data_IF_571485867324
#
_entry.id   IF_571485867324
#
_cell.length_a   1.000
_cell.length_b   1.000
_cell.length_c   1.000
_cell.angle_alpha   90.00
_cell.angle_beta   90.00
_cell.angle_gamma   90.00
#
_symmetry.space_group_name_H-M   'P 1'
#
loop_
_entity.id
_entity.type
_entity.pdbx_description
1 polymer ?
#
# COMPACT_ATOMS: atom_id res chain seq x y z
N UNK A 1 8.67 22.40 2.85
CA UNK A 1 9.32 21.05 1.99
C UNK A 1 8.61 20.30 1.24
N UNK A 2 7.50 20.02 1.43
CA UNK A 2 6.37 19.57 0.80
C UNK A 2 5.96 20.02 -0.80
N UNK A 3 5.74 21.52 -0.86
CA UNK A 3 5.59 22.36 -1.36
C UNK A 3 6.70 22.24 -2.59
N UNK A 4 7.94 22.69 -1.90
CA UNK A 4 9.29 22.41 -3.10
C UNK A 4 9.36 21.21 -3.58
N UNK A 5 9.24 20.04 -2.72
CA UNK A 5 9.25 18.52 -3.68
C UNK A 5 8.48 17.98 -4.58
N UNK A 6 7.14 18.70 -4.91
CA UNK A 6 6.44 18.86 -6.10
C UNK A 6 6.99 19.62 -6.88
N UNK A 7 7.32 20.56 -6.71
CA UNK A 7 8.10 22.10 -8.01
C UNK A 7 9.19 21.14 -8.51
N UNK A 8 9.89 20.24 -7.84
CA UNK A 8 11.05 19.70 -8.78
C UNK A 8 10.69 18.49 -9.33
N UNK A 9 9.77 17.98 -8.72
CA UNK A 9 8.93 16.71 -9.32
C UNK A 9 8.32 16.96 -10.66
N UNK A 10 7.82 18.13 -10.55
CA UNK A 10 7.20 18.81 -12.09
C UNK A 10 8.35 19.17 -13.07
N UNK A 11 9.34 19.30 -12.98
CA UNK A 11 10.31 19.79 -14.04
C UNK A 11 10.97 18.48 -14.46
N UNK A 12 10.87 17.73 -13.68
CA UNK A 12 11.52 15.98 -13.75
C UNK A 12 10.39 15.53 -15.35
N UNK A 13 9.31 15.44 -15.13
CA UNK A 13 8.28 14.75 -15.84
C UNK A 13 6.78 14.82 -15.22
N UNK A 14 5.86 15.54 -15.97
CA UNK A 14 4.34 15.62 -15.49
C UNK A 14 3.53 14.08 -15.14
N UNK A 15 4.21 12.86 -15.33
CA UNK A 15 3.33 11.49 -14.87
C UNK A 15 4.14 11.37 -13.42
N UNK A 16 5.75 12.14 -13.68
CA UNK A 16 6.26 11.83 -12.05
C UNK A 16 5.84 13.43 -10.85
N UNK A 17 5.27 14.11 -11.38
CA UNK A 17 4.96 15.58 -10.82
C UNK A 17 3.29 14.72 -10.28
N UNK A 18 2.73 14.16 -11.13
CA UNK A 18 1.03 13.89 -10.82
C UNK A 18 1.49 12.32 -9.96
N UNK A 19 2.45 11.62 -9.48
CA UNK A 19 2.30 10.31 -9.14
C UNK A 19 3.23 10.95 -7.37
N UNK A 20 3.67 12.10 -7.50
CA UNK A 20 4.05 12.51 -6.30
C UNK A 20 3.22 13.31 -5.68
N UNK A 21 2.63 14.29 -6.16
CA UNK A 21 0.83 14.89 -5.49
C UNK A 21 0.29 13.66 -5.26
N UNK A 22 0.17 12.43 -5.76
CA UNK A 22 -0.66 11.24 -5.31
C UNK A 22 -0.36 10.81 -3.85
N UNK A 23 1.17 10.37 -3.95
CA UNK A 23 1.38 10.13 -3.08
C UNK A 23 1.37 10.74 -1.58
N UNK A 24 1.40 12.36 -1.95
CA UNK A 24 0.84 13.41 -0.91
C UNK A 24 -0.42 13.16 -0.49
N UNK A 25 -1.00 12.94 -1.36
CA UNK A 25 -2.96 12.92 -0.71
C UNK A 25 -2.98 11.80 -0.40
N UNK A 26 -2.25 10.70 -0.66
CA UNK A 26 -1.99 9.28 -0.10
C UNK A 26 -1.83 9.32 1.49
N UNK A 27 -0.86 10.28 1.67
CA UNK A 27 -0.03 10.51 2.65
C UNK A 27 -0.97 11.64 3.83
N UNK A 28 -1.54 12.37 3.14
CA UNK A 28 -2.74 12.95 3.89
C UNK A 28 -4.08 11.80 4.04
N UNK A 29 -4.63 11.14 3.55
CA UNK A 29 -5.84 10.33 4.07
C UNK A 29 -5.44 9.18 4.92
N UNK A 30 -4.73 9.44 5.00
CA UNK A 30 -3.80 7.92 5.96
C UNK A 30 -4.19 8.87 7.22
N UNK A 31 -3.49 10.23 7.65
CA UNK A 31 -2.66 10.47 8.71
C UNK A 31 -3.85 11.61 9.36
N UNK A 32 -4.86 12.15 8.51
CA UNK A 32 -5.40 13.69 8.61
C UNK A 32 -6.97 13.07 8.69
N UNK A 33 -7.99 13.44 9.73
CA UNK A 33 -9.35 13.64 9.97
C UNK A 33 -10.10 14.32 8.63
N UNK A 34 -10.90 13.44 7.67
CA UNK A 34 -12.16 13.36 8.39
C UNK A 34 -12.04 11.37 8.15
N UNK A 35 -11.18 11.34 7.06
CA UNK A 35 -11.01 9.72 6.66
C UNK A 35 -10.36 8.79 7.27
N UNK A 36 -9.20 9.49 8.02
CA UNK A 36 -8.27 9.01 8.77
C UNK A 36 -7.91 7.52 8.75
N UNK A 37 -7.61 6.48 7.26
CA UNK A 37 -7.54 5.71 7.42
C UNK A 37 -6.99 4.50 8.12
N UNK A 38 -5.65 4.93 8.83
CA UNK A 38 -5.16 4.02 9.56
C UNK A 38 -6.07 3.44 10.83
N UNK A 39 -7.14 4.20 11.25
CA UNK A 39 -8.42 3.76 12.25
C UNK A 39 -9.38 2.42 12.16
N UNK A 40 -9.21 2.43 10.26
CA UNK A 40 -10.46 1.80 9.77
C UNK A 40 -9.65 0.32 9.43
N UNK A 41 -10.50 -1.28 9.76
CA UNK A 41 -10.15 -2.39 9.25
C UNK A 41 -9.76 -2.54 8.62
N UNK A 42 -8.60 -2.99 7.56
CA UNK A 42 -8.22 -4.20 6.40
C UNK A 42 -7.95 -2.52 5.65
N UNK A 43 -8.56 -1.36 5.88
CA UNK A 43 -8.35 -0.47 5.28
C UNK A 43 -7.04 0.06 5.57
N UNK A 44 -6.57 -0.21 6.55
CA UNK A 44 -5.27 0.67 7.10
C UNK A 44 -4.41 0.02 6.61
N UNK A 45 -4.02 -1.45 6.28
CA UNK A 45 -3.43 -2.61 5.85
C UNK A 45 -3.26 -1.78 4.24
N UNK A 46 -4.49 -1.61 3.17
CA UNK A 46 -3.75 -1.51 2.40
C UNK A 46 -4.07 0.09 2.23
N UNK A 47 -4.19 0.67 2.45
CA UNK A 47 -3.86 2.21 2.46
C UNK A 47 -2.64 2.56 2.93
N UNK A 48 -2.09 1.82 3.84
CA UNK A 48 -0.52 1.74 4.25
C UNK A 48 0.45 0.99 3.05
N UNK A 49 -0.44 0.27 2.67
CA UNK A 49 0.62 -0.46 1.44
C UNK A 49 0.39 -0.39 -0.15
N UNK A 50 -0.15 0.83 -0.07
CA UNK A 50 -0.47 1.87 -1.28
C UNK A 50 0.96 2.71 -1.78
N UNK A 51 1.83 2.45 -0.48
CA UNK A 51 3.22 3.51 -0.35
C UNK A 51 4.10 2.77 -1.11
N UNK A 52 3.94 1.66 -1.66
CA UNK A 52 4.57 0.30 -1.70
C UNK A 52 4.40 0.83 -4.03
N UNK A 53 3.12 0.25 -4.21
CA UNK A 53 3.03 0.38 -5.83
C UNK A 53 3.69 2.38 -5.75
N UNK A 54 2.75 3.43 -5.23
CA UNK A 54 3.43 4.54 -5.62
C UNK A 54 5.11 4.98 -6.12
N UNK A 55 5.27 4.28 -5.19
CA UNK A 55 6.57 4.92 -5.07
C UNK A 55 7.70 3.86 -6.39
N UNK A 56 7.13 2.55 -6.57
CA UNK A 56 7.28 1.75 -8.01
C UNK A 56 7.00 3.09 -8.95
N UNK A 57 6.06 3.39 -9.40
CA UNK A 57 5.32 4.01 -9.81
C UNK A 57 6.28 5.51 -10.17
N UNK A 58 6.83 5.93 -9.32
CA UNK A 58 7.94 7.43 -8.60
C UNK A 58 9.42 7.01 -9.54
N UNK A 59 9.72 5.60 -9.05
CA UNK A 59 10.95 5.05 -9.82
C UNK A 59 11.05 4.69 -11.66
N UNK A 60 9.74 4.34 -11.93
CA UNK A 60 9.40 4.00 -12.96
C UNK A 60 9.67 5.15 -13.91
N UNK A 61 8.88 5.92 -13.46
CA UNK A 61 8.17 7.52 -14.56
C UNK A 61 10.10 8.21 -14.14
N UNK A 62 10.76 8.60 -13.33
CA UNK A 62 12.16 8.98 -12.99
C UNK A 62 12.96 7.81 -14.15
N UNK A 63 12.76 7.15 -14.88
CA UNK A 63 13.49 6.39 -16.05
C UNK A 63 13.20 6.35 -17.17
N UNK A 64 11.49 5.78 -17.27
CA UNK A 64 10.76 5.42 -18.45
C UNK A 64 9.65 6.57 -18.33
N UNK A 65 10.14 7.71 -19.33
CA UNK A 65 8.56 8.64 -19.30
C UNK A 65 7.82 8.92 -20.01
N UNK A 66 7.71 7.96 -21.00
CA UNK A 66 7.18 7.76 -22.50
C UNK A 66 6.12 6.77 -22.20
N UNK A 67 6.46 5.81 -20.52
CA UNK A 67 5.21 4.55 -20.92
C UNK A 67 4.76 4.32 -19.21
N UNK A 68 3.59 3.75 -19.49
CA UNK A 68 3.21 3.48 -17.89
C UNK A 68 3.24 2.18 -18.23
N UNK A 69 3.56 2.21 -16.72
CA UNK A 69 3.94 0.44 -16.37
C UNK A 69 2.69 -0.49 -16.27
N UNK A 70 2.47 -1.89 -16.47
CA UNK A 70 1.06 -2.36 -16.77
C UNK A 70 0.65 -2.55 -15.35
N UNK A 71 -0.70 -2.58 -15.43
CA UNK A 71 -1.52 -2.21 -14.30
C UNK A 71 -1.48 -3.62 -13.26
N UNK A 72 -1.47 -4.65 -14.42
CA UNK A 72 -0.83 -5.65 -13.46
C UNK A 72 0.31 -5.68 -12.26
N UNK A 73 1.13 -5.59 -12.73
CA UNK A 73 2.35 -5.57 -12.50
C UNK A 73 1.92 -4.29 -11.04
N UNK A 74 1.47 -3.10 -11.00
CA UNK A 74 1.54 -2.37 -10.46
C UNK A 74 0.39 -3.09 -9.37
N UNK A 75 -0.64 -3.67 -9.49
CA UNK A 75 -1.44 -4.21 -8.78
C UNK A 75 -1.10 -5.49 -7.89
N UNK A 76 0.19 -6.30 -8.69
CA UNK A 76 0.55 -7.56 -7.96
C UNK A 76 1.73 -6.47 -6.70
N UNK A 77 2.11 -5.79 -7.22
CA UNK A 77 3.32 -4.86 -6.16
C UNK A 77 2.57 -4.33 -5.29
N UNK A 78 1.52 -4.10 -5.51
CA UNK A 78 0.16 -3.81 -3.87
C UNK A 78 -0.09 -4.82 -3.58
N UNK A 79 -0.55 -6.17 -4.00
CA UNK A 79 -1.10 -7.15 -2.96
C UNK A 79 0.56 -7.78 -2.06
N UNK A 80 1.07 -7.82 -2.89
CA UNK A 80 2.78 -8.47 -2.19
C UNK A 80 2.97 -7.14 -0.76
N UNK A 81 2.97 -5.88 -0.99
CA UNK A 81 3.02 -4.81 -0.23
C UNK A 81 2.11 -5.34 0.79
N UNK A 82 0.59 -5.63 0.57
CA UNK A 82 -0.42 -5.99 1.60
C UNK A 82 -0.16 -7.04 2.37
N UNK A 83 0.61 -7.74 1.61
CA UNK A 83 0.71 -9.13 2.40
C UNK A 83 1.90 -9.35 3.65
N UNK A 84 3.00 -8.17 3.26
CA UNK A 84 3.59 -7.73 4.47
C UNK A 84 3.37 -6.70 5.65
N UNK A 85 2.28 -5.91 4.99
CA UNK A 85 1.71 -4.97 6.31
C UNK A 85 0.77 -5.65 7.24
N UNK A 86 0.31 -6.48 6.37
CA UNK A 86 -1.27 -7.27 7.30
C UNK A 86 0.13 -8.42 8.19
N UNK A 87 1.10 -9.50 7.66
CA UNK A 87 2.12 -10.18 8.49
C UNK A 87 3.18 -9.01 9.63
N UNK A 88 3.04 -8.10 9.38
CA UNK A 88 3.72 -6.90 10.50
C UNK A 88 2.95 -6.99 11.40
N UNK A 89 1.61 -6.53 10.86
CA UNK A 89 0.05 -6.48 11.97
C UNK A 89 -0.03 -7.75 12.86
N UNK A 90 -0.22 -8.73 12.14
CA UNK A 90 -0.05 -10.14 12.62
C UNK A 90 0.85 -10.73 13.59
N UNK A 91 2.31 -10.07 13.61
CA UNK A 91 3.26 -9.76 14.63
C UNK A 91 3.06 -9.05 15.48
N UNK A 92 2.61 -7.99 15.71
CA UNK A 92 2.16 -7.27 16.13
C UNK A 92 1.26 -7.59 17.18
N UNK A 93 0.12 -8.29 16.71
CA UNK A 93 -0.80 -8.38 17.51
C UNK A 93 -0.32 -9.99 18.66
N UNK A 94 0.24 -10.53 18.05
CA UNK A 94 0.67 -12.36 19.03
C UNK A 94 1.71 -11.76 19.81
N UNK A 95 2.53 -10.79 19.22
CA UNK A 95 3.52 -10.25 20.30
C UNK A 95 3.31 -9.40 21.82
N UNK A 96 1.73 -8.54 21.32
CA UNK A 96 1.14 -7.53 21.91
C UNK A 96 0.52 -9.15 23.79
N UNK A 97 -0.49 -9.99 23.04
CA UNK A 97 -0.65 -10.97 23.10
C UNK A 97 -2.00 -10.76 24.36
N UNK A 98 -2.25 -9.74 24.27
CA UNK A 98 -3.54 -9.06 25.36
C UNK A 98 -4.36 -8.05 24.01
N UNK A 99 -5.72 -8.54 23.77
CA UNK A 99 -6.78 -7.92 23.23
C UNK A 99 -6.76 -6.42 23.68
N UNK A 100 -7.23 -6.15 24.82
CA UNK A 100 -7.19 -5.04 25.69
C UNK A 100 -6.33 -3.83 25.40
N UNK A 101 -5.05 -4.48 25.56
CA UNK A 101 -3.99 -3.66 25.26
C UNK A 101 -3.63 -2.69 23.80
N UNK A 102 -3.87 -4.33 23.29
CA UNK A 102 -3.81 -4.23 21.73
C UNK A 102 -4.72 -2.97 20.96
N UNK A 103 -6.44 -3.22 21.55
CA UNK A 103 -7.14 -1.82 21.16
C UNK A 103 -6.70 -0.97 20.84
N UNK A 104 -6.01 -0.33 22.61
CA UNK A 104 -4.99 0.61 23.18
C UNK A 104 -4.29 0.98 22.38
N UNK A 105 -3.06 0.37 21.39
CA UNK A 105 -2.50 0.60 20.85
C UNK A 105 -2.08 0.51 19.59
N UNK A 106 -3.36 0.05 19.07
CA UNK A 106 -4.12 0.57 17.63
C UNK A 106 -5.89 0.62 17.70
N UNK A 107 -6.33 1.50 17.60
CA UNK A 107 -7.71 0.89 17.24
C UNK A 107 -8.39 0.39 16.12
N UNK A 108 -7.62 -0.06 15.29
CA UNK A 108 -8.06 -1.09 14.26
C UNK A 108 -7.95 -2.42 15.03
N UNK A 109 -7.05 -2.75 15.66
CA UNK A 109 -6.73 -3.95 16.11
C UNK A 109 -7.72 -3.95 17.21
N UNK A 110 -8.80 -3.55 17.77
CA UNK A 110 -10.16 -3.74 18.21
C UNK A 110 -10.91 -4.81 17.31
N UNK A 111 -10.92 -5.02 16.05
CA UNK A 111 -11.61 -6.06 15.00
C UNK A 111 -10.95 -6.50 14.24
N UNK A 112 -9.52 -7.31 14.79
CA UNK A 112 -8.71 -7.68 14.56
C UNK A 112 -8.68 -9.20 15.44
N UNK A 113 -8.81 -10.51 14.63
CA UNK A 113 -8.36 -11.24 15.37
C UNK A 113 -7.15 -12.14 15.05
N UNK A 114 -6.52 -12.66 15.30
CA UNK A 114 -5.39 -13.58 14.83
C UNK A 114 -5.37 -14.42 13.51
N UNK A 115 -7.12 -14.77 13.58
CA UNK A 115 -7.29 -15.77 12.24
C UNK A 115 -7.65 -14.81 11.28
N UNK A 116 -8.44 -13.75 11.41
CA UNK A 116 -8.98 -12.45 10.23
C UNK A 116 -7.28 -12.31 9.90
N UNK A 117 -6.61 -12.09 10.78
CA UNK A 117 -5.88 -11.35 10.17
C UNK A 117 -4.39 -12.20 9.08
N UNK A 118 -4.32 -13.86 9.78
CA UNK A 118 -4.48 -14.84 9.00
C UNK A 118 -4.52 -14.88 7.56
N UNK A 119 -6.56 -14.85 7.55
CA UNK A 119 -7.09 -15.31 6.25
C UNK A 119 -6.76 -13.80 5.60
N UNK A 120 -6.74 -12.30 5.85
CA UNK A 120 -6.24 -11.37 4.87
C UNK A 120 -4.85 -11.71 4.23
N UNK A 121 -3.71 -12.45 5.00
CA UNK A 121 -2.75 -12.38 4.44
C UNK A 121 -2.69 -13.66 3.70
N UNK A 122 -3.72 -14.62 3.68
CA UNK A 122 -3.73 -15.68 2.53
C UNK A 122 -4.38 -14.86 1.18
N UNK A 123 -5.70 -14.01 1.58
CA UNK A 123 -6.25 -13.96 0.74
C UNK A 123 -5.38 -12.42 -0.23
N UNK A 124 -3.99 -11.95 0.37
CA UNK A 124 -3.50 -10.90 -0.18
C UNK A 124 -2.26 -11.41 -1.01
N UNK A 125 -1.60 -12.82 -0.56
CA UNK A 125 -1.01 -13.69 -1.07
C UNK A 125 -1.76 -14.34 -2.14
N UNK A 126 -2.91 -14.72 -2.42
CA UNK A 126 -3.52 -15.21 -3.60
C UNK A 126 -3.92 -14.30 -5.00
N UNK A 127 -4.77 -13.08 -4.50
CA UNK A 127 -4.94 -11.84 -5.07
C UNK A 127 -2.96 -11.31 -6.13
N UNK A 128 -2.01 -11.20 -5.20
CA UNK A 128 -0.66 -11.41 -5.54
C UNK A 128 -0.62 -12.51 -7.27
N UNK A 129 -1.01 -13.59 -6.63
CA UNK A 129 -0.28 -14.35 -7.27
C UNK A 129 -1.20 -14.96 -8.48
N UNK A 130 -2.59 -14.61 -8.55
CA UNK A 130 -3.70 -14.13 -9.54
C UNK A 130 -3.55 -13.36 -10.35
N UNK A 131 -2.84 -11.97 -9.90
CA UNK A 131 -2.78 -11.12 -10.91
C UNK A 131 -1.07 -11.37 -11.43
N UNK A 132 -0.13 -11.32 -10.70
CA UNK A 132 0.95 -12.05 -11.78
C UNK A 132 1.00 -12.77 -12.71
N UNK A 133 0.03 -13.66 -12.06
CA UNK A 133 -0.25 -15.31 -13.37
C UNK A 133 -0.87 -14.08 -14.69
N UNK A 134 -1.53 -13.14 -14.51
CA UNK A 134 -2.20 -12.27 -15.85
C UNK A 134 -0.88 -11.83 -16.18
N UNK A 135 -0.14 -10.77 -15.30
CA UNK A 135 0.67 -10.26 -15.54
C UNK A 135 1.53 -11.28 -16.77
N UNK A 136 2.00 -12.38 -16.50
CA UNK A 136 2.91 -13.14 -17.21
C UNK A 136 2.65 -13.97 -18.97
N UNK A 137 0.92 -14.26 -18.72
CA UNK A 137 0.65 -14.64 -19.35
C UNK A 137 -0.02 -13.08 -20.42
N UNK A 138 -0.13 -12.37 -20.06
CA UNK A 138 0.09 -10.88 -21.01
C UNK A 138 1.02 -10.93 -21.97
N UNK A 139 2.12 -10.61 -21.09
CA UNK A 139 3.53 -10.27 -21.54
C UNK A 139 4.44 -10.97 -22.26
N UNK A 140 3.54 -12.46 -22.30
CA UNK A 140 4.01 -13.63 -22.75
C UNK A 140 5.96 -13.63 -22.57
N UNK A 141 6.22 -13.80 -21.06
CA UNK A 141 7.49 -14.16 -20.04
C UNK A 141 7.15 -15.50 -20.08
#
# INVERSE_FOLDING_TARGET
>A
MGASGIVLAFTLNPYFGTTAVVFLVSGLIYNIPPIRTKELPYLDVLSEALNNPIRLLLGWFALVTNSIPPLSLVLAYWMVGAFFMATKRFAEYRRIDDPIRARGYRKSFGYYTENRLLLSMFFYAMACSFVSGIFLVRYHM
#
